data_IF_769634469336
#
_entry.id   IF_769634469336
#
_cell.length_a   1.000
_cell.length_b   1.000
_cell.length_c   1.000
_cell.angle_alpha   90.00
_cell.angle_beta   90.00
_cell.angle_gamma   90.00
#
_symmetry.space_group_name_H-M   'P 1'
#
loop_
_entity.id
_entity.type
_entity.pdbx_description
1 polymer ?
#
# COMPACT_ATOMS: atom_id res chain seq x y z
N UNK A 1 -41.49 15.13 -28.53
CA UNK A 1 -40.13 14.36 -28.24
C UNK A 1 -39.21 15.08 -26.88
N UNK A 2 -39.27 14.12 -25.87
CA UNK A 2 -38.29 14.38 -24.70
C UNK A 2 -37.34 12.98 -24.70
N UNK A 3 -35.81 13.30 -24.38
CA UNK A 3 -34.96 13.27 -24.27
C UNK A 3 -34.08 13.17 -23.12
N UNK A 4 -33.92 11.85 -22.28
CA UNK A 4 -33.30 11.99 -20.96
C UNK A 4 -32.22 11.08 -20.62
N UNK A 5 -30.49 11.75 -20.51
CA UNK A 5 -30.16 10.67 -20.32
C UNK A 5 -29.59 10.48 -18.63
N UNK A 6 -29.33 8.83 -18.56
CA UNK A 6 -29.00 8.43 -17.56
C UNK A 6 -28.43 9.25 -16.42
N UNK A 7 -27.72 9.61 -17.03
CA UNK A 7 -26.19 10.45 -15.97
C UNK A 7 -26.09 11.81 -16.50
N UNK A 8 -25.97 12.75 -15.17
CA UNK A 8 -25.91 14.35 -15.78
C UNK A 8 -24.25 13.94 -16.89
N UNK A 9 -23.27 13.28 -17.43
CA UNK A 9 -22.00 13.13 -17.97
C UNK A 9 -22.63 12.92 -19.55
N UNK A 10 -23.52 12.96 -19.95
CA UNK A 10 -23.92 12.93 -21.27
C UNK A 10 -25.24 13.75 -21.30
N UNK A 11 -24.90 14.83 -22.20
CA UNK A 11 -26.16 16.17 -22.67
C UNK A 11 -26.58 15.35 -24.05
N UNK A 12 -27.80 15.87 -24.19
CA UNK A 12 -28.42 15.45 -25.58
C UNK A 12 -29.23 16.92 -25.81
N UNK A 13 -29.16 16.79 -27.29
CA UNK A 13 -29.40 17.75 -28.01
C UNK A 13 -30.72 16.97 -29.23
N UNK A 14 -31.91 17.89 -29.42
CA UNK A 14 -32.81 17.17 -29.94
C UNK A 14 -33.92 18.52 -30.30
N UNK A 15 -34.80 18.25 -31.60
CA UNK A 15 -35.57 18.87 -31.86
C UNK A 15 -36.73 19.27 -30.76
N UNK A 16 -37.18 20.19 -30.56
CA UNK A 16 -38.42 20.38 -29.47
C UNK A 16 -40.04 20.26 -30.22
N UNK A 17 -39.81 20.87 -31.92
CA UNK A 17 -41.01 21.10 -32.81
C UNK A 17 -41.15 19.76 -33.10
N UNK A 18 -42.45 19.53 -33.65
CA UNK A 18 -43.52 18.39 -33.84
C UNK A 18 -42.56 18.26 -35.25
N UNK A 19 -42.11 16.26 -35.52
CA UNK A 19 -41.56 16.09 -36.44
C UNK A 19 -43.04 15.75 -37.41
N UNK A 20 -43.07 16.32 -38.93
CA UNK A 20 -43.96 15.97 -39.79
C UNK A 20 -44.12 14.15 -40.20
N UNK A 21 -45.28 14.10 -40.50
CA UNK A 21 -45.25 12.72 -41.14
C UNK A 21 -44.37 12.43 -42.18
N UNK A 22 -43.36 11.76 -42.25
CA UNK A 22 -42.34 11.14 -43.77
C UNK A 22 -40.91 12.00 -42.94
N UNK A 23 -40.82 12.63 -41.90
CA UNK A 23 -39.74 13.53 -41.25
C UNK A 23 -39.15 12.64 -40.35
N UNK A 24 -37.51 12.76 -40.98
CA UNK A 24 -36.49 12.54 -39.78
C UNK A 24 -35.77 13.63 -38.75
N UNK A 25 -35.45 12.88 -37.72
CA UNK A 25 -35.00 14.13 -37.39
C UNK A 25 -33.66 13.56 -36.20
N UNK A 26 -32.80 14.23 -35.92
CA UNK A 26 -31.58 13.52 -35.20
C UNK A 26 -31.61 14.08 -33.70
N UNK A 27 -30.76 13.24 -33.00
CA UNK A 27 -30.30 13.31 -31.51
C UNK A 27 -28.91 13.67 -31.64
N UNK A 28 -28.52 14.48 -31.13
CA UNK A 28 -26.91 14.61 -30.40
C UNK A 28 -26.75 14.52 -29.14
N UNK A 29 -25.89 12.87 -28.89
CA UNK A 29 -25.58 12.77 -27.59
C UNK A 29 -24.10 13.19 -27.37
N UNK A 30 -23.93 13.92 -26.30
CA UNK A 30 -22.72 14.79 -26.23
C UNK A 30 -21.73 14.03 -24.54
N UNK A 31 -21.14 13.03 -24.38
CA UNK A 31 -20.38 12.44 -23.48
C UNK A 31 -19.23 12.88 -22.77
N UNK A 32 -19.37 13.26 -21.71
CA UNK A 32 -18.27 14.37 -20.83
C UNK A 32 -17.15 13.31 -20.40
N UNK A 33 -15.77 13.14 -21.53
CA UNK A 33 -14.90 12.23 -20.63
C UNK A 33 -13.92 12.32 -19.56
N UNK A 34 -14.21 13.73 -19.33
CA UNK A 34 -13.25 14.43 -18.37
C UNK A 34 -12.75 13.79 -16.89
N UNK A 35 -12.34 13.15 -16.50
CA UNK A 35 -11.48 12.37 -15.36
C UNK A 35 -12.56 10.68 -15.38
N UNK A 36 -12.97 10.43 -16.67
CA UNK A 36 -13.63 9.62 -16.34
C UNK A 36 -12.91 8.14 -17.63
N UNK A 37 -11.34 7.73 -17.27
CA UNK A 37 -11.15 6.95 -18.20
C UNK A 37 -11.49 5.37 -17.69
N UNK A 38 -11.41 4.60 -18.58
CA UNK A 38 -11.97 3.25 -19.03
C UNK A 38 -13.25 3.49 -19.65
N UNK A 39 -13.75 2.16 -19.69
CA UNK A 39 -14.43 1.66 -20.71
C UNK A 39 -16.26 2.25 -19.93
N UNK A 40 -17.07 2.79 -20.74
CA UNK A 40 -18.26 3.50 -20.75
C UNK A 40 -19.44 2.98 -21.51
N UNK A 41 -20.55 2.62 -20.71
CA UNK A 41 -21.97 2.01 -21.17
C UNK A 41 -23.16 3.34 -20.59
N UNK A 42 -24.07 3.69 -21.32
CA UNK A 42 -24.70 5.05 -20.69
C UNK A 42 -26.22 4.52 -21.56
N UNK A 43 -27.14 4.78 -21.02
CA UNK A 43 -28.86 4.92 -22.03
C UNK A 43 -29.06 6.02 -21.62
N UNK A 44 -29.73 6.74 -22.61
CA UNK A 44 -30.58 7.14 -22.57
C UNK A 44 -31.92 7.28 -23.39
N UNK A 45 -32.78 7.99 -22.82
CA UNK A 45 -34.10 7.31 -22.87
C UNK A 45 -34.97 8.72 -23.67
N UNK A 46 -35.06 8.12 -24.80
CA UNK A 46 -36.04 9.15 -25.73
C UNK A 46 -38.06 8.35 -25.73
N UNK A 47 -38.52 9.23 -24.93
CA UNK A 47 -40.05 9.20 -25.27
C UNK A 47 -40.86 10.32 -26.53
N UNK A 48 -41.49 9.71 -27.15
CA UNK A 48 -42.53 9.99 -28.38
C UNK A 48 -44.31 9.82 -28.25
N UNK A 49 -44.69 10.18 -28.88
CA UNK A 49 -45.85 10.32 -29.20
C UNK A 49 -46.62 8.73 -29.98
N UNK A 50 -44.88 8.66 -30.32
CA UNK A 50 -45.35 7.20 -31.08
C UNK A 50 -45.66 5.57 -30.93
N UNK A 51 -45.56 4.68 -31.74
CA UNK A 51 -45.37 2.95 -30.90
C UNK A 51 -44.04 2.41 -31.13
N UNK A 52 -42.97 2.14 -30.49
CA UNK A 52 -42.91 2.70 -28.92
C UNK A 52 -42.98 3.82 -27.93
N UNK A 53 -43.29 4.00 -27.09
CA UNK A 53 -43.81 5.78 -26.51
C UNK A 53 -41.93 5.67 -26.16
N UNK A 54 -41.37 4.75 -26.05
CA UNK A 54 -40.04 4.71 -24.94
C UNK A 54 -39.17 4.05 -25.88
N UNK A 55 -38.11 4.65 -26.28
CA UNK A 55 -37.08 3.80 -26.98
C UNK A 55 -35.91 4.37 -25.72
N UNK A 56 -34.80 3.34 -26.08
CA UNK A 56 -33.35 3.34 -25.26
C UNK A 56 -31.99 3.34 -25.69
N UNK A 57 -31.51 4.53 -26.17
CA UNK A 57 -30.46 4.19 -27.20
C UNK A 57 -29.43 4.29 -26.05
N UNK A 58 -28.30 3.36 -25.95
CA UNK A 58 -26.95 2.98 -25.57
C UNK A 58 -25.83 3.27 -26.26
N UNK A 59 -25.08 4.30 -25.65
CA UNK A 59 -23.84 4.65 -26.40
C UNK A 59 -23.09 4.28 -25.51
N UNK A 60 -21.49 3.47 -25.96
CA UNK A 60 -20.58 2.50 -25.29
C UNK A 60 -19.50 2.99 -26.23
N UNK A 61 -18.19 3.02 -24.94
CA UNK A 61 -16.79 3.48 -25.16
C UNK A 61 -15.70 3.22 -24.64
N UNK A 62 -14.43 3.58 -25.17
CA UNK A 62 -13.70 3.40 -24.42
C UNK A 62 -13.26 4.80 -23.98
N UNK A 63 -13.01 5.70 -22.93
CA UNK A 63 -12.04 6.89 -22.54
C UNK A 63 -10.69 6.57 -22.18
N UNK A 64 -9.76 6.71 -23.43
CA UNK A 64 -8.28 6.92 -23.24
C UNK A 64 -8.17 8.29 -22.41
N UNK A 65 -7.74 8.49 -21.04
CA UNK A 65 -8.09 9.77 -20.30
C UNK A 65 -6.58 10.37 -20.58
N UNK A 66 -6.77 11.77 -20.77
CA UNK A 66 -5.75 12.66 -20.70
C UNK A 66 -4.24 12.34 -20.18
N UNK A 67 -3.08 12.36 -20.53
CA UNK A 67 -1.74 11.86 -20.26
C UNK A 67 -1.93 12.85 -18.86
N UNK A 68 -2.25 13.69 -18.60
CA UNK A 68 -2.07 14.42 -16.93
C UNK A 68 -3.41 14.02 -16.24
N UNK A 69 -4.40 13.47 -16.45
CA UNK A 69 -5.07 12.86 -15.17
C UNK A 69 -4.75 11.40 -15.37
N UNK A 70 -4.15 10.69 -16.00
CA UNK A 70 -3.29 9.61 -15.93
C UNK A 70 -2.15 9.37 -15.09
N UNK A 71 -1.43 10.36 -15.81
CA UNK A 71 0.01 10.81 -14.53
C UNK A 71 -0.52 10.87 -13.07
N UNK A 72 -1.19 11.52 -12.81
CA UNK A 72 -2.12 11.97 -11.40
C UNK A 72 -2.88 10.94 -10.71
N UNK A 73 -3.48 10.27 -11.65
CA UNK A 73 -3.92 8.64 -10.50
C UNK A 73 -3.15 7.76 -10.68
N UNK A 74 -2.40 7.84 -11.85
CA UNK A 74 -1.00 5.91 -11.81
C UNK A 74 -0.39 6.93 -12.19
N UNK A 75 0.81 7.36 -10.88
CA UNK A 75 2.46 7.97 -11.53
C UNK A 75 3.40 7.22 -10.93
N UNK A 76 3.27 5.53 -11.13
CA UNK A 76 4.24 4.39 -11.08
C UNK A 76 4.04 3.80 -12.04
N UNK A 77 5.13 3.81 -13.10
CA UNK A 77 5.28 3.41 -14.86
C UNK A 77 5.80 1.76 -14.65
N UNK A 78 5.14 0.66 -14.80
CA UNK A 78 6.00 -0.36 -15.26
C UNK A 78 5.88 -0.51 -16.69
N UNK A 79 6.67 -0.45 -17.85
CA UNK A 79 6.28 -0.52 -19.15
C UNK A 79 5.03 0.58 -19.51
N UNK A 80 4.23 -0.14 -20.05
CA UNK A 80 2.51 0.63 -20.80
C UNK A 80 1.82 0.54 -19.34
N UNK A 81 1.81 -0.31 -18.61
CA UNK A 81 0.89 -0.49 -17.50
C UNK A 81 1.65 0.50 -15.84
N UNK A 82 0.37 1.79 -15.69
CA UNK A 82 0.80 2.63 -14.86
C UNK A 82 -0.09 1.94 -13.38
N UNK A 83 0.93 2.33 -12.34
CA UNK A 83 -0.25 2.01 -11.23
C UNK A 83 -0.37 2.89 -10.55
N UNK A 84 -1.20 3.41 -9.40
CA UNK A 84 -1.04 4.13 -8.31
C UNK A 84 -0.27 4.28 -7.49
N UNK A 85 0.13 3.09 -6.98
CA UNK A 85 1.44 3.57 -6.30
C UNK A 85 2.25 2.40 -5.96
N UNK A 86 3.62 2.55 -5.67
CA UNK A 86 4.56 1.62 -5.52
C UNK A 86 4.97 0.51 -4.14
N UNK A 87 3.99 0.45 -3.16
CA UNK A 87 4.14 0.27 -2.42
C UNK A 87 2.64 -0.32 -1.48
N UNK A 88 1.88 -1.09 -0.72
CA UNK A 88 0.82 -2.30 -0.61
C UNK A 88 0.67 -2.07 1.26
N UNK A 89 0.53 -0.82 1.65
CA UNK A 89 0.25 -0.94 2.91
C UNK A 89 -0.74 -1.79 3.74
N UNK A 90 -0.09 -2.59 4.36
CA UNK A 90 -1.16 -3.95 5.14
C UNK A 90 -1.78 -3.27 6.65
N UNK A 91 -1.24 -2.57 6.60
CA UNK A 91 -1.47 -2.03 8.25
C UNK A 91 -0.58 -2.87 9.30
N UNK A 92 -1.28 -2.51 10.68
CA UNK A 92 -1.12 -3.43 11.73
C UNK A 92 -1.81 -4.75 11.37
N UNK A 93 -1.42 -5.90 11.80
CA UNK A 93 -1.99 -7.51 11.52
C UNK A 93 -1.72 -7.71 12.81
N UNK A 94 -2.67 -8.92 13.58
CA UNK A 94 -2.07 -9.81 14.86
C UNK A 94 -1.91 -11.03 13.93
N UNK A 95 -1.38 -11.85 15.03
CA UNK A 95 -0.49 -12.50 14.10
C UNK A 95 -1.05 -13.94 13.64
N UNK A 96 -1.38 -14.81 12.99
CA UNK A 96 -2.66 -15.73 12.62
C UNK A 96 -4.23 -15.38 11.66
N UNK A 97 -3.56 -13.61 11.88
CA UNK A 97 -4.94 -13.31 10.69
C UNK A 97 -4.34 -13.28 9.03
N UNK A 98 -5.22 -13.20 8.36
CA UNK A 98 -5.15 -12.74 6.73
C UNK A 98 -5.51 -11.34 6.79
N UNK A 99 -4.86 -10.80 5.27
CA UNK A 99 -5.54 -9.40 5.12
C UNK A 99 -5.28 -9.30 3.20
N UNK A 100 -5.67 -8.68 2.60
CA UNK A 100 -5.85 -8.12 1.20
C UNK A 100 -5.22 -6.79 0.93
N UNK A 101 -4.41 -6.76 0.45
CA UNK A 101 -4.65 -5.13 -0.47
C UNK A 101 -4.19 -5.11 -1.71
N UNK A 102 -4.69 -3.69 -2.67
CA UNK A 102 -4.85 -3.38 -3.68
C UNK A 102 -4.01 -2.47 -4.01
N UNK A 103 -3.16 -2.23 -5.61
CA UNK A 103 -3.17 -1.59 -6.34
C UNK A 103 -4.01 -1.79 -7.71
N UNK A 104 -4.55 -0.61 -8.10
CA UNK A 104 -5.39 -0.12 -9.30
C UNK A 104 -3.85 -0.21 -10.56
N UNK A 105 -4.33 -0.63 -11.78
CA UNK A 105 -3.08 0.18 -13.06
C UNK A 105 -3.69 0.19 -13.72
N UNK A 106 -3.59 0.78 -14.70
CA UNK A 106 -3.96 1.28 -16.07
C UNK A 106 -3.22 0.93 -17.61
N UNK A 107 -3.47 0.55 -18.22
CA UNK A 107 -2.83 0.25 -19.46
C UNK A 107 -3.03 0.95 -20.39
N UNK A 108 -1.91 2.25 -21.00
CA UNK A 108 -1.51 3.06 -21.45
C UNK A 108 -1.04 2.71 -23.31
N UNK A 109 -1.41 1.59 -23.52
CA UNK A 109 -0.81 1.34 -24.92
C UNK A 109 -1.40 1.31 -25.54
N UNK A 110 -1.71 0.56 -26.92
CA UNK A 110 -2.97 0.50 -27.81
C UNK A 110 -2.83 -0.83 -27.97
N UNK A 111 -2.17 -1.64 -27.48
CA UNK A 111 -1.62 -3.32 -26.92
C UNK A 111 -2.39 -3.69 -26.28
N UNK A 112 -2.89 -4.79 -25.59
CA UNK A 112 -3.30 -5.63 -24.55
C UNK A 112 -1.44 -6.42 -24.03
N UNK A 113 -1.82 -5.50 -22.86
CA UNK A 113 -0.49 -5.91 -22.03
C UNK A 113 -0.98 -7.14 -21.01
N UNK A 114 0.63 -8.10 -20.72
CA UNK A 114 0.27 -8.96 -19.56
C UNK A 114 1.14 -8.55 -17.98
N UNK A 115 0.07 -8.75 -16.93
CA UNK A 115 1.05 -8.37 -15.75
C UNK A 115 1.57 -9.72 -15.06
N UNK A 116 2.72 -9.98 -14.83
CA UNK A 116 2.70 -10.75 -13.37
C UNK A 116 3.90 -10.85 -12.41
N UNK A 117 3.70 -11.46 -11.35
CA UNK A 117 4.25 -11.24 -10.07
C UNK A 117 5.02 -12.16 -10.41
N UNK A 118 6.70 -11.90 -9.31
CA UNK A 118 7.96 -12.60 -9.14
C UNK A 118 8.22 -12.60 -7.78
N UNK A 119 8.91 -13.79 -7.19
CA UNK A 119 9.75 -13.49 -6.24
C UNK A 119 8.41 -13.22 -4.61
N UNK A 120 7.65 -13.35 -4.92
CA UNK A 120 6.93 -13.17 -3.35
C UNK A 120 6.62 -14.58 -2.76
N UNK A 121 7.01 -14.59 -1.42
CA UNK A 121 7.58 -15.63 -0.15
C UNK A 121 5.98 -16.05 -0.24
N UNK A 122 5.83 -17.22 0.33
CA UNK A 122 4.69 -18.46 0.62
C UNK A 122 3.40 -17.79 0.97
N UNK A 123 3.86 -16.69 1.84
CA UNK A 123 2.76 -16.48 2.54
C UNK A 123 2.09 -14.97 2.01
N UNK A 124 2.46 -14.88 0.89
CA UNK A 124 2.34 -13.55 0.12
C UNK A 124 1.85 -13.91 -1.25
N UNK A 125 0.12 -13.97 -1.76
CA UNK A 125 -0.15 -14.11 -3.24
C UNK A 125 -1.08 -12.99 -3.68
N UNK A 126 0.43 -12.83 -4.64
CA UNK A 126 -0.09 -11.53 -5.58
C UNK A 126 -0.77 -12.50 -6.49
N UNK A 127 -1.87 -11.24 -6.72
CA UNK A 127 -2.57 -11.65 -8.38
C UNK A 127 -3.13 -10.10 -9.14
N UNK A 128 -3.34 -10.37 -10.39
CA UNK A 128 -3.75 -9.20 -11.16
C UNK A 128 -5.19 -9.74 -11.57
N UNK A 129 -5.50 -9.08 -11.63
CA UNK A 129 -7.37 -8.87 -12.54
C UNK A 129 -8.06 -7.72 -13.17
N UNK A 130 -7.90 -8.12 -14.01
CA UNK A 130 -7.44 -9.15 -15.38
C UNK A 130 -5.85 -9.08 -15.14
N UNK A 131 -5.32 -10.32 -15.45
CA UNK A 131 -3.81 -10.37 -15.89
C UNK A 131 -3.94 -10.03 -17.28
N UNK A 132 -4.63 -10.01 -17.99
CA UNK A 132 -4.30 -9.35 -19.12
C UNK A 132 -5.27 -8.43 -19.60
N UNK A 133 -4.47 -7.03 -20.19
CA UNK A 133 -5.01 -5.60 -19.91
C UNK A 133 -5.07 -5.20 -21.49
N UNK A 134 -6.39 -4.96 -21.82
CA UNK A 134 -6.89 -4.46 -23.03
C UNK A 134 -6.14 -3.03 -22.88
N UNK A 135 -6.43 -2.63 -24.32
CA UNK A 135 -5.69 -0.90 -24.13
C UNK A 135 -6.87 -0.54 -23.52
N UNK A 136 -7.08 0.43 -22.79
CA UNK A 136 -7.43 1.98 -21.75
C UNK A 136 -8.40 1.04 -20.80
N UNK A 137 -7.55 -0.13 -20.29
CA UNK A 137 -8.31 -1.08 -19.85
C UNK A 137 -7.59 -1.06 -18.12
N UNK A 138 -8.19 -1.08 -17.11
CA UNK A 138 -7.76 -0.97 -15.82
C UNK A 138 -7.63 -2.64 -15.20
N UNK A 139 -6.69 -2.84 -14.68
CA UNK A 139 -6.71 -4.24 -13.84
C UNK A 139 -6.34 -3.80 -12.30
N UNK A 140 -6.20 -5.05 -10.76
CA UNK A 140 -6.33 -4.21 -10.18
C UNK A 140 -5.41 -5.48 -9.31
N UNK A 141 -4.49 -5.23 -9.34
CA UNK A 141 -3.02 -5.85 -7.96
C UNK A 141 -3.40 -6.54 -6.95
N UNK A 142 -3.73 -7.55 -6.48
CA UNK A 142 -4.37 -7.97 -5.18
C UNK A 142 -3.00 -8.56 -4.81
N UNK A 143 -2.90 -8.18 -3.02
CA UNK A 143 -1.91 -8.84 -2.35
C UNK A 143 -2.54 -9.70 -1.35
N UNK A 144 -2.96 -10.65 -1.19
CA UNK A 144 -3.57 -11.63 -0.25
C UNK A 144 -2.14 -12.06 0.64
N UNK A 145 -1.93 -11.74 2.37
CA UNK A 145 -1.02 -11.68 3.24
C UNK A 145 -1.38 -12.33 4.39
N UNK A 146 -0.74 -14.02 4.52
CA UNK A 146 -1.17 -14.79 5.57
C UNK A 146 -0.03 -14.08 6.84
N UNK A 147 -0.28 -13.80 7.70
CA UNK A 147 0.88 -13.38 8.88
C UNK A 147 1.18 -14.33 9.57
N UNK A 148 0.03 -15.62 9.58
CA UNK A 148 0.79 -16.62 10.70
C UNK A 148 2.15 -16.94 10.17
N UNK A 149 2.42 -16.56 8.70
CA UNK A 149 3.99 -17.44 8.18
C UNK A 149 4.64 -15.98 8.62
N UNK A 150 4.20 -14.86 8.74
CA UNK A 150 5.46 -14.00 9.05
C UNK A 150 6.70 -14.31 9.38
N UNK A 151 7.80 -13.44 9.06
CA UNK A 151 8.87 -13.94 9.82
C UNK A 151 9.23 -13.46 11.22
N UNK A 152 8.74 -12.29 10.93
CA UNK A 152 9.50 -11.13 12.15
C UNK A 152 8.10 -10.83 12.48
N UNK A 153 8.21 -10.55 13.98
CA UNK A 153 7.73 -9.04 15.05
C UNK A 153 7.82 -7.80 14.40
N UNK A 154 6.61 -7.22 14.16
CA UNK A 154 6.70 -5.56 13.80
C UNK A 154 6.65 -5.48 12.58
N UNK A 155 7.15 -4.68 12.15
CA UNK A 155 7.39 -3.80 10.83
C UNK A 155 8.09 -4.76 9.88
N UNK A 156 7.09 -5.78 8.58
CA UNK A 156 7.80 -6.98 7.10
C UNK A 156 7.68 -6.03 6.21
N UNK A 157 8.87 -5.68 5.32
CA UNK A 157 8.91 -5.21 3.91
C UNK A 157 8.98 -6.37 3.38
N UNK A 158 8.35 -6.61 2.31
CA UNK A 158 8.55 -7.88 1.63
C UNK A 158 8.44 -6.83 0.22
N UNK A 159 9.81 -7.09 -0.91
CA UNK A 159 9.63 -6.86 -2.32
C UNK A 159 9.50 -7.85 -3.42
N UNK A 160 8.11 -7.42 -4.03
CA UNK A 160 7.62 -8.56 -4.93
C UNK A 160 8.20 -8.02 -6.08
N UNK A 161 8.80 -8.72 -7.15
CA UNK A 161 8.43 -8.27 -8.73
C UNK A 161 7.20 -8.21 -9.39
N UNK A 162 7.60 -7.19 -9.91
CA UNK A 162 6.23 -6.99 -11.26
C UNK A 162 6.53 -6.94 -12.64
N UNK A 163 6.57 -7.75 -13.11
CA UNK A 163 6.79 -7.50 -14.67
C UNK A 163 5.55 -7.36 -16.08
N UNK A 164 5.85 -6.83 -16.60
CA UNK A 164 4.24 -6.14 -17.96
C UNK A 164 4.69 -6.37 -19.24
N UNK A 165 4.41 -7.18 -20.09
CA UNK A 165 4.84 -7.39 -21.26
C UNK A 165 3.94 -7.50 -22.44
N UNK A 166 3.94 -7.11 -23.43
CA UNK A 166 2.15 -7.41 -24.57
C UNK A 166 2.18 -8.37 -24.79
N UNK A 167 1.16 -9.00 -24.78
CA UNK A 167 -0.07 -10.06 -25.25
C UNK A 167 0.95 -10.94 -27.01
N UNK A 168 1.33 -9.88 -27.14
CA UNK A 168 1.94 -10.42 -28.43
C UNK A 168 3.50 -10.02 -28.75
N UNK A 169 3.54 -10.98 -29.50
CA UNK A 169 5.01 -10.85 -29.80
C UNK A 169 5.81 -9.48 -30.60
N UNK A 170 5.12 -9.37 -31.38
CA UNK A 170 5.11 -8.41 -32.39
C UNK A 170 4.77 -7.23 -32.04
N UNK A 171 4.39 -6.92 -31.09
CA UNK A 171 3.44 -5.44 -30.23
C UNK A 171 4.79 -4.53 -30.35
N UNK A 172 4.93 -3.18 -30.46
CA UNK A 172 5.94 -2.61 -30.00
C UNK A 172 5.85 -1.51 -28.93
N UNK A 173 4.88 -2.17 -28.13
CA UNK A 173 4.33 -1.45 -26.50
C UNK A 173 5.59 -1.68 -25.37
N UNK A 174 5.88 -0.77 -25.01
CA UNK A 174 6.65 -0.95 -23.58
C UNK A 174 6.69 -2.36 -22.97
N UNK A 175 7.56 -2.91 -22.74
CA UNK A 175 7.38 -3.84 -21.79
C UNK A 175 8.54 -3.37 -20.13
N UNK A 176 7.76 -3.71 -19.37
CA UNK A 176 8.52 -3.04 -17.69
C UNK A 176 8.90 -4.10 -16.55
N UNK A 177 9.70 -4.03 -16.06
CA UNK A 177 9.87 -4.13 -14.94
C UNK A 177 9.62 -3.94 -13.56
N UNK A 178 9.63 -3.71 -12.31
CA UNK A 178 9.34 -3.12 -11.01
C UNK A 178 9.49 -3.95 -9.79
N UNK A 179 9.51 -3.05 -8.72
CA UNK A 179 9.63 -3.73 -7.68
C UNK A 179 8.20 -2.97 -6.88
N UNK A 180 7.92 -3.98 -5.96
CA UNK A 180 6.50 -3.73 -5.22
C UNK A 180 6.86 -3.95 -3.87
N UNK A 181 7.06 -2.92 -2.74
CA UNK A 181 7.22 -2.92 -1.68
C UNK A 181 5.75 -3.55 -1.04
N UNK A 182 5.28 -4.61 0.07
CA UNK A 182 4.21 -5.17 0.26
C UNK A 182 4.99 -5.03 2.11
N UNK A 183 4.17 -3.83 2.95
CA UNK A 183 4.17 -3.67 4.30
C UNK A 183 3.29 -4.21 5.35
N UNK A 184 3.89 -4.61 6.26
CA UNK A 184 2.88 -5.17 7.12
C UNK A 184 3.87 -5.41 8.56
N UNK A 185 3.24 -4.92 9.61
CA UNK A 185 3.73 -4.81 11.15
C UNK A 185 2.21 -5.31 12.04
N UNK A 186 3.12 -6.94 11.79
CA UNK A 186 2.60 -7.87 12.90
C UNK A 186 3.12 -8.07 14.38
N UNK A 187 1.89 -7.72 15.13
CA UNK A 187 1.55 -7.68 16.53
C UNK A 187 1.09 -9.10 17.08
N UNK A 188 1.71 -9.70 18.69
CA UNK A 188 1.00 -10.70 19.12
C UNK A 188 -0.40 -10.59 19.72
N UNK A 189 -0.98 -11.96 19.40
CA UNK A 189 -1.97 -11.31 20.11
C UNK A 189 -2.45 -12.01 21.31
N UNK A 190 -2.96 -11.16 22.35
CA UNK A 190 -3.03 -10.76 23.50
C UNK A 190 -4.88 -11.30 24.02
N UNK A 191 -5.39 -11.36 23.34
CA UNK A 191 -6.85 -11.26 23.04
C UNK A 191 -7.69 -12.10 23.58
N UNK A 192 -6.54 -13.51 23.63
CA UNK A 192 -7.59 -14.87 24.33
C UNK A 192 -6.90 -15.24 26.22
N UNK A 193 -5.88 -13.68 25.92
CA UNK A 193 -5.49 -14.26 27.69
C UNK A 193 -5.85 -14.31 28.48
N UNK A 194 -6.33 -15.24 29.69
CA UNK A 194 -7.21 -14.68 30.86
C UNK A 194 -6.74 -13.76 31.84
N UNK A 195 -7.66 -13.56 32.80
CA UNK A 195 -7.23 -12.72 34.04
C UNK A 195 -5.74 -13.36 34.75
N UNK A 196 -5.88 -14.18 34.91
CA UNK A 196 -4.42 -14.81 35.70
C UNK A 196 -3.21 -14.85 34.56
N UNK A 197 -3.38 -15.24 33.90
CA UNK A 197 -2.14 -14.87 32.57
C UNK A 197 -2.04 -13.19 32.29
N UNK A 198 -2.53 -12.69 31.96
CA UNK A 198 -1.96 -11.03 32.57
C UNK A 198 -1.74 -10.75 33.62
N UNK A 199 -2.17 -11.35 34.74
CA UNK A 199 -1.68 -10.97 36.56
C UNK A 199 -0.60 -11.52 36.67
N UNK A 200 -0.26 -12.80 35.66
CA UNK A 200 0.78 -13.57 35.45
C UNK A 200 2.30 -12.90 34.54
N UNK A 201 1.65 -12.01 33.43
CA UNK A 201 2.26 -11.73 32.57
C UNK A 201 4.03 -11.36 32.69
N UNK A 202 5.17 -11.18 31.77
CA UNK A 202 6.16 -10.31 31.63
C UNK A 202 5.57 -8.82 31.49
N UNK A 203 6.52 -8.34 32.24
CA UNK A 203 6.45 -6.62 31.90
C UNK A 203 8.26 -5.97 31.65
N UNK A 204 8.11 -4.87 30.51
CA UNK A 204 9.12 -4.77 30.75
C UNK A 204 9.31 -3.34 30.86
N UNK A 205 9.91 -2.86 31.45
CA UNK A 205 10.96 -1.47 32.22
C UNK A 205 12.18 -0.94 31.76
N UNK A 206 12.32 -0.32 30.31
CA UNK A 206 13.19 0.52 30.25
C UNK A 206 13.95 1.69 31.44
N UNK A 207 14.90 1.77 31.10
CA UNK A 207 16.08 2.63 32.17
C UNK A 207 15.93 4.24 31.38
N UNK A 208 15.38 4.09 30.37
CA UNK A 208 15.18 5.48 29.11
C UNK A 208 14.46 5.40 28.46
N UNK A 209 14.03 6.78 27.78
CA UNK A 209 12.84 6.70 26.62
C UNK A 209 13.74 7.21 25.34
N UNK A 210 15.09 7.74 25.99
CA UNK A 210 15.53 8.52 25.40
C UNK A 210 17.51 8.03 25.26
N UNK A 211 17.98 7.86 24.28
CA UNK A 211 19.21 7.54 24.01
C UNK A 211 19.82 8.89 23.43
N UNK A 212 20.83 9.36 24.23
CA UNK A 212 21.57 11.17 23.92
C UNK A 212 22.84 10.54 23.91
N UNK A 213 23.21 11.37 22.64
CA UNK A 213 24.73 10.83 21.85
C UNK A 213 25.52 12.25 22.29
N UNK A 214 24.53 13.30 22.61
CA UNK A 214 25.37 14.50 22.80
C UNK A 214 26.06 14.69 20.96
N UNK A 215 27.42 14.84 21.13
CA UNK A 215 27.51 15.13 20.17
C UNK A 215 28.42 14.06 19.42
N UNK A 216 28.65 13.68 18.24
CA UNK A 216 29.41 12.92 16.96
C UNK A 216 29.83 13.55 16.15
N UNK A 217 31.18 12.98 15.95
CA UNK A 217 31.54 13.38 15.00
C UNK A 217 31.10 12.87 13.74
N UNK A 218 31.09 13.86 12.24
CA UNK A 218 30.77 13.23 11.18
C UNK A 218 32.01 11.92 10.98
N UNK A 219 31.41 10.99 9.88
CA UNK A 219 31.83 9.94 9.43
C UNK A 219 32.57 9.15 10.25
N UNK A 220 31.88 8.95 11.71
CA UNK A 220 32.38 8.11 12.62
C UNK A 220 31.37 7.12 13.16
N UNK A 221 31.63 5.73 13.94
CA UNK A 221 30.37 5.46 14.72
C UNK A 221 30.71 5.61 16.60
N UNK A 222 29.37 5.54 16.92
CA UNK A 222 29.16 5.55 18.35
C UNK A 222 27.81 4.84 19.06
N UNK A 223 28.44 4.52 19.78
CA UNK A 223 27.44 3.39 21.03
C UNK A 223 27.13 4.27 22.11
N UNK A 224 25.94 3.49 22.43
CA UNK A 224 25.58 3.94 23.73
C UNK A 224 24.48 2.88 24.18
N UNK A 225 24.46 3.02 25.95
CA UNK A 225 23.46 1.48 25.99
C UNK A 225 22.35 2.40 26.93
N UNK A 226 21.16 1.28 26.78
CA UNK A 226 20.44 1.19 28.08
C UNK A 226 20.02 0.07 28.33
N UNK A 227 18.99 -0.15 28.97
CA UNK A 227 18.59 -1.19 29.74
C UNK A 227 17.13 -1.52 29.52
N UNK A 228 17.03 -3.17 29.37
CA UNK A 228 15.45 -3.61 29.61
C UNK A 228 15.67 -4.63 31.03
N UNK A 229 14.54 -4.21 31.67
CA UNK A 229 14.16 -5.24 33.12
C UNK A 229 12.92 -5.78 32.70
N UNK A 230 12.66 -7.32 33.37
CA UNK A 230 11.81 -7.60 33.51
C UNK A 230 11.25 -7.53 34.63
N UNK A 231 9.73 -7.00 35.39
CA UNK A 231 9.52 -6.51 36.31
C UNK A 231 8.10 -7.48 36.47
N UNK A 232 8.06 -8.14 35.40
CA UNK A 232 6.76 -9.06 35.51
C UNK A 232 7.10 -10.33 36.37
N UNK A 233 6.08 -11.29 35.86
CA UNK A 233 6.17 -12.87 36.95
C UNK A 233 6.36 -13.20 35.65
N UNK A 234 6.54 -13.60 34.28
CA UNK A 234 6.46 -14.93 33.31
C UNK A 234 7.35 -14.20 32.71
N UNK A 235 8.21 -15.05 31.73
CA UNK A 235 9.63 -14.40 30.55
C UNK A 235 9.11 -14.12 29.94
N UNK A 236 9.99 -12.82 30.20
CA UNK A 236 9.89 -11.52 28.89
C UNK A 236 10.65 -12.18 27.79
N UNK A 237 10.52 -11.55 26.37
CA UNK A 237 11.12 -12.16 25.37
C UNK A 237 11.26 -10.84 24.52
N UNK A 238 12.42 -10.47 24.25
CA UNK A 238 12.92 -9.39 23.13
C UNK A 238 13.01 -9.47 21.68
N UNK A 239 11.55 -9.38 21.31
CA UNK A 239 11.25 -9.89 19.96
C UNK A 239 11.83 -9.31 18.87
N UNK A 240 12.12 -7.90 18.98
CA UNK A 240 12.99 -7.05 17.63
C UNK A 240 13.24 -6.08 18.50
N UNK A 241 14.00 -5.91 17.44
CA UNK A 241 14.36 -3.77 17.95
C UNK A 241 14.71 -3.34 16.52
N UNK A 242 13.56 -2.58 16.05
CA UNK A 242 13.39 -1.78 15.05
C UNK A 242 13.89 -0.04 14.76
N UNK A 243 15.38 -0.19 14.03
CA UNK A 243 15.94 1.43 14.14
C UNK A 243 14.83 2.35 12.73
N UNK A 244 14.66 3.29 12.84
CA UNK A 244 13.75 4.08 12.32
C UNK A 244 14.44 4.13 10.87
N UNK A 245 16.23 4.52 11.16
CA UNK A 245 16.76 5.17 10.04
C UNK A 245 17.86 3.73 10.06
N UNK A 246 18.55 3.79 8.71
CA UNK A 246 19.30 2.90 8.24
C UNK A 246 21.00 3.00 8.62
N UNK A 247 21.24 3.97 9.19
CA UNK A 247 22.72 3.88 10.13
C UNK A 247 22.70 3.75 11.83
N UNK A 248 21.43 3.17 12.43
CA UNK A 248 21.22 2.72 13.54
C UNK A 248 21.11 1.06 13.79
N UNK A 249 22.26 0.65 14.25
CA UNK A 249 22.10 -0.42 14.72
C UNK A 249 21.62 -0.79 16.57
N UNK A 250 20.89 -1.87 16.21
CA UNK A 250 20.78 -2.46 17.85
C UNK A 250 20.56 -3.79 18.41
N UNK A 251 21.45 -4.06 18.99
CA UNK A 251 22.10 -5.30 19.44
C UNK A 251 21.18 -5.60 21.14
N UNK A 252 21.21 -6.77 21.39
CA UNK A 252 21.28 -6.69 22.78
C UNK A 252 21.70 -8.26 23.29
N UNK A 253 22.38 -8.19 24.88
CA UNK A 253 23.26 -9.17 25.26
C UNK A 253 21.93 -10.46 25.32
N UNK A 254 20.77 -10.21 25.59
CA UNK A 254 19.77 -11.56 25.62
C UNK A 254 18.74 -10.93 24.80
N UNK A 255 18.31 -12.14 24.69
CA UNK A 255 16.84 -12.23 23.67
C UNK A 255 15.84 -12.67 24.91
N UNK A 256 15.90 -13.21 26.03
CA UNK A 256 14.71 -13.24 26.95
C UNK A 256 15.19 -12.89 28.69
N UNK A 257 14.41 -12.63 29.11
CA UNK A 257 14.91 -12.41 30.81
C UNK A 257 13.34 -12.91 31.61
N UNK A 258 14.03 -13.59 32.75
CA UNK A 258 13.42 -14.04 33.70
C UNK A 258 13.00 -13.23 34.55
N UNK A 259 11.62 -13.37 35.24
CA UNK A 259 11.69 -12.48 36.35
C UNK A 259 12.95 -11.79 36.83
N UNK A 260 13.18 -10.53 37.16
CA UNK A 260 14.01 -9.48 37.56
C UNK A 260 15.67 -9.38 36.98
N UNK A 261 15.22 -9.84 35.95
CA UNK A 261 16.62 -10.26 35.35
C UNK A 261 16.43 -8.87 34.28
N UNK A 262 17.57 -8.79 33.52
CA UNK A 262 18.09 -7.18 33.02
C UNK A 262 18.67 -7.54 31.85
N UNK A 263 18.63 -6.97 30.37
CA UNK A 263 19.39 -7.06 29.57
C UNK A 263 20.16 -5.16 29.41
N UNK A 264 20.94 -5.78 28.61
CA UNK A 264 21.71 -3.88 28.11
C UNK A 264 21.99 -4.27 26.38
N UNK A 265 21.17 -3.62 25.92
CA UNK A 265 20.74 -2.86 24.78
C UNK A 265 21.84 -1.66 24.12
N UNK A 266 22.86 -2.19 23.38
CA UNK A 266 23.42 -1.28 22.54
C UNK A 266 22.94 -0.71 21.42
N UNK A 267 23.12 0.67 21.26
CA UNK A 267 22.92 1.56 20.06
C UNK A 267 24.44 2.20 19.36
N UNK A 268 24.31 1.71 17.89
CA UNK A 268 25.33 2.26 17.31
C UNK A 268 24.91 3.04 16.68
N UNK A 269 25.48 4.14 16.33
CA UNK A 269 24.91 4.89 14.96
C UNK A 269 26.17 5.80 14.45
N UNK A 270 25.86 5.26 13.10
CA UNK A 270 27.29 5.30 12.03
C UNK A 270 26.32 6.58 11.36
N UNK A 271 27.55 7.45 11.39
CA UNK A 271 27.07 8.83 10.83
C UNK A 271 27.78 9.54 9.87
N UNK A 272 28.16 8.04 8.65
CA UNK A 272 28.43 8.59 7.60
C UNK A 272 27.48 8.12 6.41
N UNK A 273 25.82 7.58 7.05
CA UNK A 273 24.85 7.47 5.97
C UNK A 273 23.89 9.06 6.73
N UNK A 274 24.42 9.44 7.64
CA UNK A 274 23.12 10.92 7.73
C UNK A 274 23.47 12.25 7.03
N UNK A 275 23.55 12.64 6.46
CA UNK A 275 23.16 13.96 5.50
C UNK A 275 22.89 15.56 6.65
N UNK A 276 22.33 15.41 7.49
CA UNK A 276 21.35 16.28 8.85
C UNK A 276 22.81 16.53 9.78
N UNK A 277 22.61 17.30 10.75
CA UNK A 277 23.53 17.81 11.73
C UNK A 277 22.80 16.95 12.85
N UNK A 278 21.68 16.94 12.60
CA UNK A 278 20.57 16.86 14.10
C UNK A 278 20.38 15.13 13.41
N UNK A 279 20.79 14.43 14.46
CA UNK A 279 20.00 13.14 14.45
C UNK A 279 19.11 13.47 15.62
N UNK A 280 18.11 12.77 15.05
CA UNK A 280 16.39 12.44 15.94
C UNK A 280 16.05 11.07 15.07
N UNK A 281 15.89 9.98 15.38
CA UNK A 281 15.26 8.76 15.17
C UNK A 281 14.97 8.28 16.57
N UNK A 282 14.45 7.06 15.84
CA UNK A 282 13.68 6.11 16.97
C UNK A 282 13.82 4.58 16.53
N UNK A 283 13.91 3.81 18.06
CA UNK A 283 14.23 2.69 18.20
C UNK A 283 12.80 2.00 18.48
N UNK A 284 11.70 0.97 18.01
CA UNK A 284 10.83 0.21 18.29
C UNK A 284 11.42 -0.80 18.82
N UNK A 285 11.11 -1.22 20.60
CA UNK A 285 11.44 -1.98 20.91
C UNK A 285 9.95 -3.28 20.94
N UNK A 286 9.80 -4.28 20.35
CA UNK A 286 9.21 -5.15 20.45
C UNK A 286 9.31 -6.13 21.40
N UNK A 287 7.69 -6.78 22.03
CA UNK A 287 8.37 -7.83 23.28
C UNK A 287 6.93 -8.49 23.39
N UNK A 288 6.89 -9.36 24.60
CA UNK A 288 5.68 -10.19 24.50
C UNK A 288 4.74 -9.65 25.90
N UNK A 289 5.23 -8.65 25.81
CA UNK A 289 4.23 -7.87 27.31
C UNK A 289 3.11 -7.55 26.70
N UNK A 290 1.78 -7.61 27.08
CA UNK A 290 0.76 -7.98 27.01
C UNK A 290 0.22 -6.19 27.00
N UNK A 291 0.72 -5.65 28.28
CA UNK A 291 -0.11 -4.21 28.53
C UNK A 291 1.15 -2.91 27.83
N UNK A 292 2.54 -3.28 27.35
CA UNK A 292 3.38 -2.45 26.35
C UNK A 292 4.01 -3.22 25.22
N UNK A 293 3.50 -3.94 24.51
CA UNK A 293 3.59 -4.50 23.17
C UNK A 293 5.21 -3.82 22.58
N UNK A 294 4.54 -2.93 22.17
CA UNK A 294 5.68 -2.29 21.51
C UNK A 294 5.86 -0.73 22.28
N UNK A 295 7.43 -0.37 22.60
CA UNK A 295 7.90 1.37 23.36
C UNK A 295 8.57 1.52 21.96
N UNK A 296 8.68 2.92 21.94
CA UNK A 296 9.65 3.75 21.83
C UNK A 296 11.12 3.99 22.46
N UNK A 297 12.13 3.99 21.66
CA UNK A 297 13.21 4.68 22.34
C UNK A 297 13.42 5.81 21.59
N UNK A 298 13.73 6.88 21.83
CA UNK A 298 14.00 8.20 21.01
C UNK A 298 15.91 8.11 21.14
N UNK A 299 16.46 8.04 19.76
CA UNK A 299 18.28 8.69 19.23
C UNK A 299 18.26 9.86 18.98
N UNK A 300 18.52 10.46 19.88
CA UNK A 300 19.15 11.95 19.49
C UNK A 300 20.77 12.65 19.77
N UNK A 301 21.29 13.18 19.14
CA UNK A 301 22.28 13.75 19.17
C UNK A 301 22.45 14.91 18.42
N UNK A 302 23.83 15.66 17.91
CA UNK A 302 24.53 16.54 17.27
C UNK A 302 25.66 15.97 15.96
N UNK A 303 25.13 16.10 14.75
CA UNK A 303 26.73 15.43 14.22
C UNK A 303 27.66 16.78 13.69
N UNK A 304 28.50 16.63 13.94
CA UNK A 304 29.94 17.30 13.77
C UNK A 304 30.17 16.99 12.59
N UNK A 305 30.72 18.25 11.67
CA UNK A 305 30.80 18.09 10.14
C UNK A 305 32.14 18.50 9.95
#
# INVERSE_FOLDING_TARGET
TNVRPTCGCTASEYPHDPIAVGDTASITLTYSAIGRPGQFSKDVFVYTNGTPKKTILTIKGSVIGSPKTISEQFPVAVGAIKFNASDVPLGELTKGKTRMAYLSGYNTATDTMVVKFTGAPDYIVPHAVPDTVIPGGLTTATFYYDSSQAPLWGLNIDTIGVSVTPLRPTSTAEAGKARIDVMAYINEDFSHMTEKERLDAPASELSTDKVDFAEIKANETATRTFTIKNTGKSKLLLRRFIPLDKGITVTSDRDNLKKGKTATVTVAVDTSVFTDKVLNSRIAVITNDPYTPRTYVRVVGLIKH
#
